data_IF_269472768862
#
_entry.id   IF_269472768862
#
_cell.length_a   1.000
_cell.length_b   1.000
_cell.length_c   1.000
_cell.angle_alpha   90.00
_cell.angle_beta   90.00
_cell.angle_gamma   90.00
#
_symmetry.space_group_name_H-M   'P 1'
#
loop_
_entity.id
_entity.type
_entity.pdbx_description
1 polymer ?
#
# COMPACT_ATOMS: atom_id res chain seq x y z
N UNK A 1 -6.23 11.22 -2.24
CA UNK A 1 -5.28 9.81 -2.26
C UNK A 1 -3.77 10.87 -3.14
N UNK A 2 -2.75 10.24 -2.20
CA UNK A 2 -1.59 11.23 -2.72
C UNK A 2 -0.70 9.82 -3.12
N UNK A 3 -0.08 10.51 -4.34
CA UNK A 3 1.18 9.35 -5.47
C UNK A 3 2.21 8.93 -3.80
N UNK A 4 2.68 7.51 -4.34
CA UNK A 4 3.14 7.17 -3.50
C UNK A 4 4.45 5.61 -4.30
N UNK A 5 4.99 5.55 -3.85
CA UNK A 5 5.97 4.16 -4.44
C UNK A 5 6.31 3.44 -2.84
N UNK A 6 6.34 2.36 -3.25
CA UNK A 6 6.21 1.08 -1.81
C UNK A 6 7.35 -0.26 -2.65
N UNK A 7 8.12 -0.18 -1.56
CA UNK A 7 9.50 -1.06 -1.68
C UNK A 7 9.27 -2.24 -0.24
N UNK A 8 8.70 -3.29 -0.86
CA UNK A 8 8.62 -4.41 0.06
C UNK A 8 9.77 -5.19 -0.24
N UNK A 9 10.12 -5.95 1.12
CA UNK A 9 11.11 -6.78 1.04
C UNK A 9 11.32 -7.56 -0.21
N UNK A 10 12.31 -8.21 -0.66
CA UNK A 10 12.36 -9.05 -1.84
C UNK A 10 11.38 -9.16 -2.99
N UNK A 11 11.20 -7.51 -3.20
CA UNK A 11 10.02 -7.43 -4.09
C UNK A 11 10.53 -6.41 -4.84
N UNK A 12 9.87 -6.05 -6.15
CA UNK A 12 10.05 -4.53 -7.52
C UNK A 12 9.25 -3.76 -6.56
N UNK A 13 9.65 -2.37 -6.52
CA UNK A 13 9.14 -1.20 -6.29
C UNK A 13 7.34 -1.47 -6.64
N UNK A 14 6.65 -0.82 -5.98
CA UNK A 14 5.18 -0.79 -6.55
C UNK A 14 5.18 0.28 -6.53
N UNK A 15 4.24 1.22 -7.78
CA UNK A 15 4.20 2.44 -7.35
C UNK A 15 2.24 2.44 -7.48
N UNK A 16 1.76 3.69 -6.95
CA UNK A 16 0.20 3.71 -6.55
C UNK A 16 0.21 4.93 -6.09
N UNK A 17 -1.21 4.88 -5.37
CA UNK A 17 -1.54 5.79 -4.29
C UNK A 17 -1.92 5.64 -3.13
N UNK A 18 -1.70 6.55 -2.11
CA UNK A 18 -1.96 6.12 -0.86
C UNK A 18 -3.04 7.14 -0.70
N UNK A 19 -3.88 6.75 1.07
CA UNK A 19 -4.49 7.39 2.05
C UNK A 19 -3.66 7.00 3.19
N UNK A 20 -3.36 7.94 3.84
CA UNK A 20 -2.87 7.89 5.31
C UNK A 20 -3.77 8.66 6.31
N UNK A 21 -4.15 7.44 7.38
CA UNK A 21 -4.50 7.82 8.65
C UNK A 21 -4.26 7.01 9.81
N UNK A 22 -3.37 8.13 10.55
CA UNK A 22 -2.48 7.66 12.26
C UNK A 22 -1.85 6.48 11.11
N UNK A 23 -2.01 5.66 12.64
CA UNK A 23 -1.08 4.41 12.55
C UNK A 23 -0.90 3.96 11.07
N UNK A 24 -1.36 3.67 10.13
CA UNK A 24 -1.93 3.16 9.17
C UNK A 24 -1.91 3.81 7.94
N UNK A 25 -1.08 3.24 6.65
CA UNK A 25 -1.69 3.45 5.37
C UNK A 25 -2.49 2.58 4.46
N UNK A 26 -3.14 3.36 3.41
CA UNK A 26 -3.75 2.50 2.51
C UNK A 26 -3.11 2.79 1.41
N UNK A 27 -2.50 1.43 0.73
CA UNK A 27 -1.65 1.85 -0.30
C UNK A 27 -2.49 0.81 -1.53
N UNK A 28 -3.15 1.56 -2.80
CA UNK A 28 -3.39 0.71 -4.02
C UNK A 28 -2.33 0.86 -5.24
N UNK A 29 -2.45 -0.14 -5.58
CA UNK A 29 -1.81 -0.29 -6.58
C UNK A 29 -2.14 -1.24 -7.92
N UNK A 30 -2.17 -1.34 -9.17
CA UNK A 30 -2.42 -1.64 -10.56
C UNK A 30 -1.56 -3.04 -10.40
N UNK A 31 -0.41 -2.76 -9.88
CA UNK A 31 0.31 -4.37 -10.10
C UNK A 31 -0.34 -5.64 -9.35
N UNK A 32 -0.16 -6.68 -10.59
CA UNK A 32 -0.74 -8.04 -10.57
C UNK A 32 0.12 -8.95 -9.15
N UNK A 33 -0.59 -8.55 -8.08
CA UNK A 33 0.14 -9.11 -6.94
C UNK A 33 -0.64 -10.41 -6.14
N UNK A 34 0.12 -11.61 -6.22
CA UNK A 34 -0.20 -12.54 -5.74
C UNK A 34 -0.83 -12.75 -3.96
N UNK A 35 -1.95 -12.56 -3.92
CA UNK A 35 -2.32 -12.43 -2.48
C UNK A 35 -1.47 -13.48 -1.23
N UNK A 36 -1.52 -14.65 -1.82
CA UNK A 36 -1.11 -15.77 -1.62
C UNK A 36 0.70 -15.71 -1.27
N UNK A 37 1.54 -15.12 -1.60
CA UNK A 37 2.62 -14.50 -1.84
C UNK A 37 3.05 -13.50 -0.65
N UNK A 38 2.04 -12.47 -0.57
CA UNK A 38 1.75 -11.58 0.25
C UNK A 38 1.47 -11.75 2.20
N UNK A 39 0.93 -13.07 2.37
CA UNK A 39 0.19 -13.86 3.43
C UNK A 39 0.86 -13.48 4.48
N UNK A 40 2.20 -12.77 4.83
CA UNK A 40 2.97 -13.18 6.25
C UNK A 40 3.05 -11.44 6.20
N UNK A 41 3.58 -11.03 7.30
CA UNK A 41 3.69 -9.78 7.53
C UNK A 41 5.24 -9.12 6.74
N UNK A 42 5.23 -8.49 5.95
CA UNK A 42 6.53 -8.09 5.13
C UNK A 42 6.98 -6.65 5.81
N UNK A 43 8.12 -6.47 5.69
CA UNK A 43 8.47 -4.68 6.07
C UNK A 43 8.65 -4.70 4.70
N UNK A 44 8.70 -3.56 4.76
CA UNK A 44 8.86 -2.33 3.96
C UNK A 44 9.17 -0.97 4.42
N UNK A 45 9.74 -0.13 3.05
CA UNK A 45 9.75 1.49 3.17
C UNK A 45 8.43 2.07 2.10
N UNK A 46 7.94 2.97 2.43
CA UNK A 46 7.19 3.54 1.39
C UNK A 46 7.40 5.21 1.54
N UNK A 47 7.12 5.48 0.02
CA UNK A 47 8.03 6.82 -0.04
C UNK A 47 6.70 7.92 -0.60
N UNK A 48 6.06 8.78 0.40
CA UNK A 48 4.94 9.68 -0.24
C UNK A 48 5.61 11.05 -0.02
N UNK A 49 5.82 12.05 -1.32
CA UNK A 49 5.94 12.89 -1.60
C UNK A 49 7.39 13.60 -1.27
N UNK A 50 8.36 12.07 -1.15
CA UNK A 50 9.89 12.14 -1.02
C UNK A 50 9.89 11.92 0.18
N UNK A 51 9.17 11.98 1.09
CA UNK A 51 8.99 11.44 3.00
C UNK A 51 9.19 9.90 2.73
N UNK A 52 10.04 9.36 3.55
CA UNK A 52 10.11 8.08 3.69
C UNK A 52 9.77 7.63 4.79
N UNK A 53 8.76 6.65 4.89
CA UNK A 53 8.23 5.73 6.29
C UNK A 53 8.69 4.28 6.57
N UNK A 54 8.75 4.02 7.64
CA UNK A 54 9.31 2.09 7.59
C UNK A 54 8.09 1.51 7.83
N UNK A 55 7.62 0.72 7.45
CA UNK A 55 6.15 0.34 7.53
C UNK A 55 5.83 -1.83 7.53
N UNK A 56 4.79 -1.97 7.80
CA UNK A 56 4.75 -3.49 7.91
C UNK A 56 3.60 -3.97 7.13
N UNK A 57 3.06 -4.38 6.09
CA UNK A 57 1.95 -4.94 5.54
C UNK A 57 1.62 -5.55 6.11
N UNK A 58 0.49 -5.92 6.58
CA UNK A 58 -0.58 -6.24 7.66
C UNK A 58 -1.35 -7.19 6.81
N UNK A 59 -1.94 -6.20 5.41
CA UNK A 59 -3.00 -7.23 4.62
C UNK A 59 -3.02 -7.37 3.56
N UNK A 60 -3.57 -7.80 2.19
CA UNK A 60 -3.66 -7.93 0.79
C UNK A 60 -4.96 -8.15 0.16
N UNK A 61 -5.40 -7.24 -0.25
CA UNK A 61 -6.62 -7.61 -0.75
C UNK A 61 -7.09 -7.30 -2.09
N UNK A 62 -7.78 -7.71 -3.46
CA UNK A 62 -8.27 -7.31 -4.70
C UNK A 62 -9.05 -6.07 -3.59
N UNK A 63 -8.85 -5.25 -5.01
CA UNK A 63 -9.47 -3.72 -4.81
C UNK A 63 -10.20 -3.72 -5.95
N UNK A 64 -11.51 -3.69 -6.13
CA UNK A 64 -12.77 -3.35 -7.14
C UNK A 64 -13.09 -1.76 -6.81
N UNK A 65 -13.03 -0.85 -7.81
CA UNK A 65 -14.33 0.03 -7.18
C UNK A 65 -15.34 -0.14 -7.45
N UNK A 66 -16.32 0.30 -6.15
CA UNK A 66 -17.68 0.10 -6.57
C UNK A 66 -18.10 1.04 -7.58
N UNK A 67 -18.73 0.21 -8.82
CA UNK A 67 -19.78 1.05 -9.88
C UNK A 67 -20.56 2.44 -9.36
N UNK A 68 -19.59 3.54 -9.37
CA UNK A 68 -20.95 4.83 -9.19
C UNK A 68 -20.03 5.58 -7.60
N UNK A 69 -19.43 5.02 -7.04
CA UNK A 69 -18.88 5.26 -5.47
C UNK A 69 -17.53 5.77 -5.80
N UNK A 70 -17.19 5.07 -6.19
CA UNK A 70 -15.16 4.74 -6.27
C UNK A 70 -14.89 5.39 -7.93
N UNK A 71 -14.01 6.51 -8.16
CA UNK A 71 -13.46 6.31 -9.77
C UNK A 71 -11.72 5.65 -9.54
N UNK A 72 -11.58 4.42 -10.17
CA UNK A 72 -10.11 4.19 -10.37
C UNK A 72 -10.17 3.29 -11.31
N UNK A 73 -9.02 2.26 -11.33
CA UNK A 73 -8.89 1.39 -12.00
C UNK A 73 -9.20 -0.35 -10.87
N UNK A 74 -9.44 -0.89 -11.42
CA UNK A 74 -9.39 -2.39 -10.48
C UNK A 74 -7.55 -2.83 -10.44
N UNK A 75 -7.48 -3.29 -8.84
CA UNK A 75 -5.93 -3.58 -8.47
C UNK A 75 -5.99 -3.82 -7.47
N UNK A 76 -5.21 -4.24 -6.44
CA UNK A 76 -4.70 -4.16 -4.77
C UNK A 76 -4.91 -3.18 -4.08
N UNK A 77 -5.15 -3.50 -3.29
CA UNK A 77 -5.23 -2.68 -1.52
C UNK A 77 -4.38 -3.34 -0.77
N UNK A 78 -3.27 -2.56 -0.51
CA UNK A 78 -2.46 -3.25 0.73
C UNK A 78 -2.68 -2.41 1.75
N UNK A 79 -2.70 -2.77 2.96
CA UNK A 79 -3.01 -1.77 4.30
C UNK A 79 -1.60 -2.41 5.13
N UNK A 80 -0.92 -1.11 5.35
CA UNK A 80 0.55 -0.96 5.91
C UNK A 80 0.35 -0.69 7.24
N UNK A 81 0.96 -0.84 7.91
CA UNK A 81 0.75 -0.25 9.73
C UNK A 81 2.52 0.73 9.91
N UNK A 82 2.39 1.69 10.23
CA UNK A 82 3.89 2.70 10.04
C UNK A 82 4.42 1.80 11.74
N UNK A 83 5.87 1.70 11.28
CA UNK A 83 6.96 1.19 12.90
C UNK A 83 6.64 2.18 13.69
N UNK A 84 7.14 3.41 13.33
CA UNK A 84 7.03 4.54 14.20
C UNK A 84 6.23 5.67 13.62
N UNK A 85 4.55 5.93 14.70
CA UNK A 85 4.11 6.93 14.31
C UNK A 85 4.60 8.54 13.48
N UNK A 86 3.90 8.46 12.32
CA UNK A 86 4.08 10.27 12.05
C UNK A 86 3.63 11.11 12.93
N UNK A 87 4.95 11.72 13.75
CA UNK A 87 5.05 12.83 14.32
C UNK A 87 4.21 13.92 14.21
#
# INVERSE_FOLDING_TARGET
MTDATLMLKDMSPLTGTVETGGDYVRFRTQADLDPQVLGDPREGVIEIEGHREEVVLESAHPYRPTPGLETGPEGMELILRRRAPSA
#
